data_IF_222196939409
#
_entry.id   IF_222196939409
#
_cell.length_a   1.000
_cell.length_b   1.000
_cell.length_c   1.000
_cell.angle_alpha   90.00
_cell.angle_beta   90.00
_cell.angle_gamma   90.00
#
_symmetry.space_group_name_H-M   'P 1'
#
loop_
_entity.id
_entity.type
_entity.pdbx_description
1 polymer ?
#
# COMPACT_ATOMS: atom_id res chain seq x y z
N UNK A 1 5.46 -11.53 12.71
CA UNK A 1 5.57 -10.02 12.71
C UNK A 1 4.15 -9.34 13.25
N UNK A 2 4.71 -8.46 14.09
CA UNK A 2 3.55 -7.52 14.41
C UNK A 2 3.26 -6.40 13.88
N UNK A 3 2.45 -6.05 13.52
CA UNK A 3 2.21 -4.83 12.39
C UNK A 3 1.52 -3.81 13.27
N UNK A 4 2.06 -2.90 14.08
CA UNK A 4 1.57 -1.86 15.08
C UNK A 4 0.23 -0.62 14.15
N UNK A 5 0.48 -0.23 12.86
CA UNK A 5 -0.56 0.00 11.64
C UNK A 5 -0.52 -0.42 10.42
N UNK A 6 -1.28 -0.75 10.06
CA UNK A 6 -1.66 -0.97 8.54
C UNK A 6 -2.19 0.41 7.83
N UNK A 7 -1.73 0.92 6.91
CA UNK A 7 -2.06 1.84 6.20
C UNK A 7 -2.73 1.64 5.02
N UNK A 8 -3.76 1.89 4.41
CA UNK A 8 -4.21 1.69 3.42
C UNK A 8 -4.68 3.06 2.59
N UNK A 9 -4.14 2.77 1.38
CA UNK A 9 -3.77 4.06 0.49
C UNK A 9 -4.35 3.71 -0.35
N UNK A 10 -5.46 3.99 -1.08
CA UNK A 10 -5.97 4.45 -2.11
C UNK A 10 -5.35 4.74 -3.47
N UNK A 11 -4.44 4.26 -4.63
CA UNK A 11 -4.18 4.62 -5.50
C UNK A 11 -4.68 5.57 -7.00
N UNK A 12 -6.10 5.19 -6.83
CA UNK A 12 -6.99 5.89 -7.94
C UNK A 12 -7.44 7.23 -7.27
N UNK A 13 -7.20 7.35 -6.10
CA UNK A 13 -7.39 9.33 -5.82
C UNK A 13 -6.18 9.41 -5.73
N UNK A 14 -5.89 10.74 -6.51
CA UNK A 14 -5.30 11.52 -6.54
C UNK A 14 -4.66 12.45 -5.41
N UNK A 15 -4.61 11.99 -4.20
CA UNK A 15 -3.64 12.00 -3.51
C UNK A 15 -2.07 11.78 -3.40
N UNK A 16 -1.42 13.11 -2.70
CA UNK A 16 0.08 13.29 -2.64
C UNK A 16 0.56 12.17 -1.60
N UNK A 17 0.87 11.38 -1.95
CA UNK A 17 1.53 10.20 -1.47
C UNK A 17 2.95 10.96 -0.63
N UNK A 18 3.36 12.09 -1.06
CA UNK A 18 5.10 12.65 -0.17
C UNK A 18 4.21 13.25 1.09
N UNK A 19 2.25 13.82 0.90
CA UNK A 19 2.36 14.76 2.03
C UNK A 19 2.03 13.82 3.41
N UNK A 20 1.35 12.29 2.88
CA UNK A 20 1.15 11.30 3.99
C UNK A 20 2.65 10.73 4.79
N UNK A 21 3.78 10.68 3.89
CA UNK A 21 4.62 9.93 4.58
C UNK A 21 5.43 10.40 5.84
N UNK A 22 4.90 11.46 5.83
CA UNK A 22 6.23 11.77 7.75
C UNK A 22 5.54 11.63 8.89
N UNK A 23 3.75 10.64 8.33
CA UNK A 23 2.95 9.78 9.64
C UNK A 23 2.93 8.58 9.33
N UNK A 24 3.67 7.93 8.53
CA UNK A 24 4.44 6.56 8.57
C UNK A 24 5.38 6.48 9.34
N UNK A 25 5.27 5.65 10.51
CA UNK A 25 6.38 4.99 10.83
C UNK A 25 7.13 3.54 10.26
N UNK A 26 7.85 3.59 10.92
CA UNK A 26 9.17 2.64 9.98
C UNK A 26 8.57 0.30 10.44
N UNK A 27 7.74 0.81 11.75
CA UNK A 27 7.20 -0.04 12.12
C UNK A 27 5.82 -0.62 11.34
N UNK A 28 5.19 0.57 10.83
CA UNK A 28 3.81 0.37 9.94
C UNK A 28 4.62 -0.21 8.37
N UNK A 29 3.21 -0.71 8.24
CA UNK A 29 2.98 -1.50 6.94
C UNK A 29 2.09 -0.43 5.98
N UNK A 30 2.42 -0.31 4.47
CA UNK A 30 1.46 0.68 3.66
C UNK A 30 1.02 -0.47 2.57
N UNK A 31 -0.08 -0.36 2.79
CA UNK A 31 -0.54 -1.31 1.63
C UNK A 31 -1.74 -0.25 0.74
N UNK A 32 -1.06 -0.08 -0.88
CA UNK A 32 -2.07 0.41 -1.90
C UNK A 32 -2.31 -0.34 -2.57
N UNK A 33 -3.52 -0.01 -2.73
CA UNK A 33 -4.91 -0.79 -3.39
C UNK A 33 -5.26 0.25 -4.47
N UNK A 34 -5.35 -0.34 -5.36
CA UNK A 34 -5.30 0.23 -7.21
C UNK A 34 -6.46 -0.78 -7.81
N UNK A 35 -7.43 -0.15 -8.75
CA UNK A 35 -8.03 -1.11 -9.54
C UNK A 35 -7.12 -1.47 -10.52
N UNK A 36 -5.90 -0.67 -10.94
CA UNK A 36 -5.46 -0.65 -12.24
C UNK A 36 -4.36 0.23 -12.01
N UNK A 37 -2.91 -0.32 -12.05
CA UNK A 37 -2.23 0.91 -12.29
C UNK A 37 -1.06 0.44 -13.38
N UNK A 38 -0.80 1.38 -14.09
CA UNK A 38 0.39 1.67 -15.41
C UNK A 38 2.06 0.81 -14.57
N UNK A 39 2.71 0.17 -14.99
CA UNK A 39 3.83 0.08 -14.59
C UNK A 39 5.24 1.16 -14.48
N UNK A 40 4.52 2.27 -14.95
CA UNK A 40 5.51 3.78 -14.63
C UNK A 40 4.87 4.23 -13.19
N UNK A 41 4.04 4.47 -12.70
CA UNK A 41 3.10 4.82 -11.63
C UNK A 41 3.84 3.90 -10.36
N UNK A 42 3.42 2.51 -11.27
CA UNK A 42 3.94 1.19 -9.83
C UNK A 42 5.47 1.48 -9.47
N UNK A 43 6.48 1.90 -10.54
CA UNK A 43 8.14 2.17 -10.42
C UNK A 43 8.26 3.28 -9.47
N UNK A 44 6.92 4.02 -9.80
CA UNK A 44 7.29 5.61 -9.15
C UNK A 44 6.81 5.42 -7.50
N UNK A 45 5.54 4.60 -7.41
CA UNK A 45 5.48 4.76 -6.05
C UNK A 45 6.25 3.71 -5.25
N UNK A 46 6.75 2.41 -5.57
CA UNK A 46 8.14 1.78 -5.19
C UNK A 46 9.28 2.78 -4.72
N UNK A 47 9.81 3.79 -5.41
CA UNK A 47 10.66 4.72 -5.33
C UNK A 47 10.22 5.58 -4.73
N UNK A 48 9.49 6.25 -4.41
CA UNK A 48 8.96 6.82 -3.04
C UNK A 48 8.49 6.20 -1.80
N UNK A 49 8.69 5.13 -1.65
CA UNK A 49 8.24 4.13 -0.51
C UNK A 49 8.83 3.77 -0.50
N UNK A 50 10.66 3.30 -1.39
CA UNK A 50 11.42 2.48 -0.82
C UNK A 50 12.05 2.54 0.73
N UNK A 51 11.75 3.18 1.30
CA UNK A 51 11.99 3.12 3.06
C UNK A 51 10.83 2.72 3.89
N UNK A 52 9.53 2.61 3.73
CA UNK A 52 8.57 1.70 4.60
C UNK A 52 8.28 0.67 3.43
N UNK A 53 8.00 -0.38 4.60
CA UNK A 53 7.15 -1.14 4.09
C UNK A 53 6.29 -1.64 3.12
N UNK A 54 6.21 -1.60 1.99
CA UNK A 54 5.15 -1.19 1.51
C UNK A 54 4.39 -2.72 0.76
N UNK A 55 3.19 -2.89 0.51
CA UNK A 55 2.61 -3.74 -0.69
C UNK A 55 1.17 -3.14 -1.43
N UNK A 56 0.78 -4.11 -2.74
CA UNK A 56 0.05 -3.75 -3.85
C UNK A 56 -0.78 -4.66 -3.56
N UNK A 57 -2.48 -4.02 -3.80
CA UNK A 57 -3.40 -4.69 -4.16
C UNK A 57 -3.81 -4.48 -5.33
N UNK A 58 -3.54 -5.16 -6.75
CA UNK A 58 -4.22 -4.58 -7.59
C UNK A 58 -5.14 -5.41 -8.22
N UNK A 59 -6.63 -4.99 -8.75
CA UNK A 59 -7.40 -5.34 -9.24
C UNK A 59 -7.25 -6.18 -10.38
N UNK A 60 -7.22 -5.34 -11.08
CA UNK A 60 -6.83 -5.89 -13.04
C UNK A 60 -5.57 -5.56 -12.80
N UNK A 61 -4.23 -6.34 -12.90
CA UNK A 61 -2.99 -6.45 -12.86
C UNK A 61 -2.65 -6.92 -14.33
N UNK A 62 -3.10 -6.31 -15.41
CA UNK A 62 -2.49 -6.26 -16.85
C UNK A 62 -1.19 -6.43 -17.28
N UNK A 63 -0.26 -6.47 -16.37
CA UNK A 63 1.64 -6.16 -16.60
C UNK A 63 1.90 -7.12 -15.54
N UNK A 64 1.34 -7.96 -14.78
CA UNK A 64 1.97 -9.11 -13.72
C UNK A 64 2.63 -8.23 -12.77
N UNK A 65 2.43 -7.36 -12.26
CA UNK A 65 3.05 -6.25 -11.32
C UNK A 65 2.87 -7.37 -9.80
N UNK A 66 3.74 -6.81 -8.89
CA UNK A 66 4.02 -7.88 -7.96
C UNK A 66 2.90 -7.19 -6.96
N UNK A 67 1.99 -8.09 -6.67
CA UNK A 67 0.35 -7.64 -5.56
C UNK A 67 0.61 -9.03 -5.12
N UNK A 68 0.14 -8.39 -3.71
CA UNK A 68 -0.62 -9.57 -2.53
C UNK A 68 -2.30 -9.44 -3.63
N UNK A 69 -2.69 -10.94 -2.82
CA UNK A 69 -4.22 -11.30 -2.77
C UNK A 69 -4.94 -10.38 -2.15
N UNK A 70 -6.13 -10.25 -2.01
CA UNK A 70 -7.30 -10.19 -1.28
C UNK A 70 -7.15 -10.88 -0.25
N UNK A 71 -6.83 -12.31 -0.17
CA UNK A 71 -7.23 -12.97 1.07
C UNK A 71 -5.41 -12.68 2.06
N UNK A 72 -4.71 -12.43 1.36
CA UNK A 72 -3.08 -11.63 1.95
C UNK A 72 -4.17 -10.61 3.00
N UNK A 73 -4.71 -9.61 2.23
CA UNK A 73 -5.04 -8.21 2.63
C UNK A 73 -5.73 -8.50 3.80
N UNK A 74 -7.05 -9.41 3.77
CA UNK A 74 -7.56 -9.53 5.53
C UNK A 74 -6.91 -9.99 6.08
N UNK A 75 -6.27 -11.06 5.88
CA UNK A 75 -4.86 -11.75 6.80
C UNK A 75 -3.59 -10.83 7.63
N UNK A 76 -3.84 -9.65 7.13
CA UNK A 76 -2.88 -8.43 7.00
C UNK A 76 -4.04 -7.54 8.30
N UNK A 77 -4.91 -7.41 8.04
CA UNK A 77 -6.14 -6.83 8.84
C UNK A 77 -5.99 -7.43 9.82
N UNK A 78 -6.18 -8.72 10.04
CA UNK A 78 -6.43 -9.04 11.45
C UNK A 78 -4.59 -9.40 12.06
N UNK A 79 -3.84 -9.12 11.47
CA UNK A 79 -2.69 -9.49 12.54
C UNK A 79 -2.42 -7.25 12.79
N UNK A 80 -2.81 -6.61 12.15
CA UNK A 80 -2.68 -5.08 12.45
C UNK A 80 -3.38 -4.83 14.33
N UNK A 81 -2.40 -3.59 14.30
CA UNK A 81 -3.01 -3.51 16.04
C UNK A 81 -4.11 -2.64 15.68
N UNK A 82 -3.51 -1.45 14.43
CA UNK A 82 -4.96 -0.51 14.11
C UNK A 82 -4.83 -0.48 13.09
N UNK A 83 -5.53 0.32 12.05
CA UNK A 83 -5.80 0.49 10.12
C UNK A 83 -6.15 1.73 10.48
N UNK A 84 -5.67 2.04 9.17
CA UNK A 84 -5.63 3.85 8.89
C UNK A 84 -5.67 4.06 7.50
N UNK A 85 -7.11 4.10 6.92
CA UNK A 85 -7.31 4.61 5.73
C UNK A 85 -7.02 6.35 5.14
N UNK A 86 -6.41 6.39 4.07
CA UNK A 86 -6.10 7.51 3.62
C UNK A 86 -7.26 7.37 2.30
N UNK A 87 -8.14 8.70 2.56
CA UNK A 87 -8.88 9.06 1.11
C UNK A 87 -8.34 10.36 1.02
#
# INVERSE_FOLDING_TARGET
MKIQTLHVYNCDENIDVNNYLPFVSFDDLVLIICDEITKTRYKLLQKLLAKHKTLFLIRTNHNNLTSISYSDWVKLLAKSKKTMTWK
#
